data_IF_144663547367
#
_entry.id   IF_144663547367
#
_cell.length_a   1.000
_cell.length_b   1.000
_cell.length_c   1.000
_cell.angle_alpha   90.00
_cell.angle_beta   90.00
_cell.angle_gamma   90.00
#
_symmetry.space_group_name_H-M   'P 1'
#
loop_
_entity.id
_entity.type
_entity.pdbx_description
1 polymer ?
#
# COMPACT_ATOMS: atom_id res chain seq x y z
N UNK A 1 -29.66 -24.69 4.79
CA UNK A 1 -29.58 -23.38 4.19
C UNK A 1 -28.58 -22.07 4.68
N UNK A 2 -29.11 -21.97 6.33
CA UNK A 2 -28.89 -20.99 7.41
C UNK A 2 -27.58 -22.04 8.52
N UNK A 3 -27.07 -22.75 8.55
CA UNK A 3 -25.88 -22.96 8.80
C UNK A 3 -24.74 -22.99 7.84
N UNK A 4 -25.24 -23.19 5.99
CA UNK A 4 -24.38 -22.59 5.22
C UNK A 4 -24.01 -21.09 5.12
N UNK A 5 -24.81 -20.93 5.41
CA UNK A 5 -25.01 -18.58 5.13
C UNK A 5 -23.94 -18.64 6.38
N UNK A 6 -24.53 -18.80 7.77
CA UNK A 6 -23.38 -18.29 8.69
C UNK A 6 -22.44 -19.06 8.43
N UNK A 7 -21.90 -20.37 7.96
CA UNK A 7 -20.58 -20.45 8.11
C UNK A 7 -19.85 -20.10 7.00
N UNK A 8 -20.32 -19.70 5.79
CA UNK A 8 -20.03 -18.55 5.07
C UNK A 8 -20.16 -17.25 5.00
N UNK A 9 -20.59 -16.82 6.01
CA UNK A 9 -20.42 -15.45 6.84
C UNK A 9 -19.47 -15.58 7.57
N UNK A 10 -19.19 -16.20 8.42
CA UNK A 10 -17.92 -16.14 9.27
C UNK A 10 -16.90 -16.55 8.73
N UNK A 11 -16.98 -17.23 7.54
CA UNK A 11 -15.33 -17.32 6.58
C UNK A 11 -14.83 -16.32 6.01
N UNK A 12 -16.26 -15.54 5.03
CA UNK A 12 -15.75 -14.64 4.33
C UNK A 12 -15.30 -12.89 5.48
N UNK A 13 -16.12 -12.68 6.31
CA UNK A 13 -15.80 -12.61 7.47
C UNK A 13 -14.55 -12.13 8.05
N UNK A 14 -14.02 -13.05 8.64
CA UNK A 14 -12.86 -13.36 9.62
C UNK A 14 -11.63 -14.26 8.65
N UNK A 15 -11.75 -14.42 7.24
CA UNK A 15 -10.69 -14.93 6.51
C UNK A 15 -10.72 -14.07 5.29
N UNK A 16 -11.88 -14.05 4.08
CA UNK A 16 -11.42 -13.34 3.23
C UNK A 16 -11.12 -11.86 3.05
N UNK A 17 -11.98 -11.18 4.14
CA UNK A 17 -12.10 -9.53 4.73
C UNK A 17 -10.51 -9.20 5.56
N UNK A 18 -10.06 -10.35 5.81
CA UNK A 18 -9.01 -9.84 6.86
C UNK A 18 -7.48 -10.23 6.18
N UNK A 19 -6.81 -9.52 5.59
CA UNK A 19 -5.90 -9.22 4.94
C UNK A 19 -4.40 -10.23 5.17
N UNK A 20 -4.62 -10.30 6.58
CA UNK A 20 -3.31 -11.19 6.89
C UNK A 20 -3.80 -12.42 6.38
N UNK A 21 -4.82 -13.17 6.62
CA UNK A 21 -5.31 -14.58 6.55
C UNK A 21 -5.67 -15.23 5.10
N UNK A 22 -5.94 -13.68 4.29
CA UNK A 22 -5.94 -14.25 2.74
C UNK A 22 -5.17 -14.19 2.31
N UNK A 23 -3.95 -13.58 2.43
CA UNK A 23 -2.68 -13.87 2.09
C UNK A 23 -2.10 -15.03 2.64
N UNK A 24 -2.20 -15.34 3.99
CA UNK A 24 -2.03 -16.37 4.44
C UNK A 24 -2.50 -17.64 3.73
N UNK A 25 -3.46 -17.86 3.29
CA UNK A 25 -4.34 -18.71 2.53
C UNK A 25 -4.01 -18.90 1.15
N UNK A 26 -3.17 -18.08 0.47
CA UNK A 26 -2.67 -17.51 -0.70
C UNK A 26 -1.20 -18.59 -0.54
N UNK A 27 -0.75 -18.37 0.47
CA UNK A 27 0.94 -19.24 0.79
C UNK A 27 0.70 -20.39 1.19
N UNK A 28 -0.61 -20.75 1.87
CA UNK A 28 -0.54 -22.37 2.07
C UNK A 28 -1.49 -23.29 0.85
N UNK A 29 -2.12 -22.54 0.08
CA UNK A 29 -2.38 -22.93 -1.27
C UNK A 29 -1.16 -23.01 -2.23
N UNK A 30 -0.62 -21.61 -2.35
CA UNK A 30 0.54 -22.08 -3.17
C UNK A 30 1.11 -23.40 -2.74
N UNK A 31 1.56 -23.39 -1.24
CA UNK A 31 2.39 -24.56 -1.06
C UNK A 31 2.08 -26.16 -1.38
N UNK A 32 0.58 -25.84 -1.11
CA UNK A 32 -0.14 -26.97 -1.32
C UNK A 32 0.33 -27.77 -2.61
N UNK A 33 0.10 -26.53 -3.50
CA UNK A 33 0.45 -26.64 -5.21
C UNK A 33 1.58 -27.29 -5.58
N UNK A 34 2.81 -26.89 -4.65
CA UNK A 34 4.26 -27.06 -4.98
C UNK A 34 4.18 -28.43 -4.39
N UNK A 35 3.15 -29.11 -3.85
CA UNK A 35 3.41 -30.70 -2.77
C UNK A 35 4.64 -30.08 -1.54
N UNK A 36 4.65 -29.34 -0.88
CA UNK A 36 5.31 -29.17 0.35
C UNK A 36 4.71 -30.03 1.47
N UNK A 37 5.40 -30.72 2.55
CA UNK A 37 4.90 -31.06 3.10
C UNK A 37 3.77 -30.29 4.27
N UNK A 38 3.04 -30.91 5.34
CA UNK A 38 1.74 -30.50 5.63
C UNK A 38 2.48 -29.25 6.62
N UNK A 39 3.54 -29.54 7.20
CA UNK A 39 4.04 -28.63 8.16
C UNK A 39 4.82 -27.13 7.98
N UNK A 40 5.51 -27.38 6.34
CA UNK A 40 6.00 -26.53 5.89
C UNK A 40 4.69 -25.81 5.31
N UNK A 41 3.62 -26.19 4.66
CA UNK A 41 2.47 -25.73 4.31
C UNK A 41 1.58 -24.63 5.57
N UNK A 42 1.48 -25.00 6.46
CA UNK A 42 1.37 -24.72 7.67
C UNK A 42 2.15 -23.67 8.16
N UNK A 43 3.91 -23.77 8.19
CA UNK A 43 4.78 -22.79 8.67
C UNK A 43 4.40 -21.67 7.50
N UNK A 44 4.67 -21.84 6.56
CA UNK A 44 4.39 -21.08 5.28
C UNK A 44 3.19 -19.65 5.77
N UNK A 45 1.90 -20.53 6.11
CA UNK A 45 0.60 -19.99 6.49
C UNK A 45 0.46 -19.28 7.78
N UNK A 46 1.46 -19.45 8.09
CA UNK A 46 1.36 -18.26 9.35
C UNK A 46 2.25 -17.79 9.99
N UNK A 47 4.04 -17.97 8.92
CA UNK A 47 4.78 -16.80 9.12
C UNK A 47 4.13 -15.70 7.96
N UNK A 48 3.44 -16.29 6.98
CA UNK A 48 2.78 -15.02 5.88
C UNK A 48 1.91 -14.38 6.72
N UNK A 49 0.95 -14.70 7.41
CA UNK A 49 0.00 -13.78 8.28
C UNK A 49 0.52 -13.04 9.41
N UNK A 50 1.29 -13.60 9.93
CA UNK A 50 2.42 -12.67 11.39
C UNK A 50 3.05 -11.73 10.87
N UNK A 51 3.94 -11.66 9.44
CA UNK A 51 4.55 -10.75 8.69
C UNK A 51 3.84 -9.75 8.51
N UNK A 52 2.32 -10.32 7.93
CA UNK A 52 1.72 -8.99 7.52
C UNK A 52 1.00 -8.39 8.50
N UNK A 53 0.59 -8.96 10.05
CA UNK A 53 0.64 -8.18 11.01
C UNK A 53 1.10 -7.74 11.93
N UNK A 54 2.67 -7.63 11.49
CA UNK A 54 4.08 -6.97 11.98
C UNK A 54 3.68 -5.95 10.92
N UNK A 55 4.02 -5.74 9.82
CA UNK A 55 3.42 -4.94 9.08
C UNK A 55 2.66 -3.77 9.46
N UNK A 56 1.33 -4.25 9.83
CA UNK A 56 -0.10 -3.49 10.22
C UNK A 56 0.25 -2.72 11.21
N UNK A 57 0.73 -3.56 12.32
CA UNK A 57 0.85 -2.69 13.68
C UNK A 57 2.15 -1.40 13.10
N UNK A 58 3.47 -1.86 12.95
CA UNK A 58 3.89 -0.67 12.08
C UNK A 58 3.26 0.41 11.30
N UNK A 59 2.79 0.04 10.25
CA UNK A 59 1.96 0.68 9.92
C UNK A 59 0.48 1.98 10.91
N UNK A 60 0.17 1.42 11.76
CA UNK A 60 -0.69 1.40 12.48
C UNK A 60 0.06 3.07 13.61
N UNK A 61 1.17 2.44 13.72
CA UNK A 61 2.19 3.40 14.49
C UNK A 61 2.90 4.20 13.95
N UNK A 62 2.75 4.23 12.59
CA UNK A 62 3.25 5.86 11.89
C UNK A 62 2.38 6.43 11.83
N UNK A 63 0.70 6.19 11.36
CA UNK A 63 -0.46 6.74 11.26
C UNK A 63 -0.92 7.72 12.78
N UNK A 64 -0.42 6.89 13.74
CA UNK A 64 -0.90 7.34 14.98
C UNK A 64 0.08 8.51 15.35
N UNK A 65 1.41 8.24 14.93
CA UNK A 65 2.54 9.55 15.09
C UNK A 65 1.99 11.05 13.90
N UNK A 66 1.82 10.41 13.27
CA UNK A 66 1.42 11.32 12.30
C UNK A 66 -0.29 12.51 12.24
N UNK A 67 -0.81 11.56 13.54
CA UNK A 67 -2.45 12.13 13.82
C UNK A 67 -2.30 13.54 14.12
N UNK A 68 -1.19 13.98 15.59
CA UNK A 68 -1.61 15.44 15.33
C UNK A 68 -1.05 16.47 14.49
N UNK A 69 -0.37 15.99 13.62
CA UNK A 69 0.46 17.06 12.48
C UNK A 69 -0.70 17.01 11.67
N UNK A 70 -1.41 15.68 11.22
CA UNK A 70 -2.68 16.17 9.75
C UNK A 70 -3.87 17.09 10.76
N UNK A 71 -4.24 16.70 12.06
CA UNK A 71 -5.79 17.73 12.43
C UNK A 71 -4.80 18.73 13.04
N UNK A 72 -3.77 19.29 13.47
CA UNK A 72 -2.94 20.34 13.50
C UNK A 72 -2.91 21.20 11.97
N UNK A 73 -2.47 20.39 11.18
CA UNK A 73 -2.92 21.32 9.66
C UNK A 73 -4.13 21.54 9.15
N UNK A 74 -4.84 20.71 9.36
CA UNK A 74 -6.00 20.89 9.09
C UNK A 74 -7.10 22.19 9.67
N UNK A 75 -6.91 22.53 11.44
CA UNK A 75 -7.35 23.25 12.23
C UNK A 75 -6.74 24.56 11.75
N UNK A 76 -5.48 24.72 11.50
CA UNK A 76 -4.90 26.41 11.47
C UNK A 76 -5.02 26.65 9.91
N UNK A 77 -5.05 25.89 9.13
CA UNK A 77 -4.89 26.40 7.59
C UNK A 77 -6.56 26.68 7.00
N UNK A 78 -7.73 25.88 7.87
CA UNK A 78 -9.01 25.96 7.82
C UNK A 78 -9.05 25.21 6.33
N UNK A 79 -8.04 23.87 6.28
CA UNK A 79 -8.69 24.04 4.89
C UNK A 79 -10.05 23.05 5.03
N UNK A 80 -10.81 23.53 4.22
CA UNK A 80 -12.31 22.01 3.74
C UNK A 80 -11.60 20.91 3.13
N UNK A 81 -10.24 20.50 3.89
CA UNK A 81 -9.36 19.33 3.15
C UNK A 81 -10.79 18.41 3.71
N UNK A 82 -11.39 17.85 2.53
CA UNK A 82 -11.64 16.52 2.39
C UNK A 82 -10.40 15.64 3.08
N UNK A 83 -10.35 14.77 3.96
CA UNK A 83 -9.21 14.26 4.05
C UNK A 83 -8.61 13.05 3.44
N UNK A 84 -8.01 13.62 2.64
CA UNK A 84 -7.10 12.96 1.35
C UNK A 84 -6.31 11.07 2.21
N UNK A 85 -7.36 10.53 2.45
CA UNK A 85 -7.36 9.63 3.43
C UNK A 85 -8.27 8.13 2.28
N UNK A 86 -8.32 6.95 1.93
CA UNK A 86 -8.30 6.30 1.55
C UNK A 86 -9.95 5.07 2.15
N UNK A 87 -9.90 5.32 3.35
CA UNK A 87 -10.90 4.69 4.24
C UNK A 87 -11.88 5.82 4.67
N UNK A 88 -11.81 6.98 4.63
CA UNK A 88 -12.44 8.05 4.74
C UNK A 88 -12.95 8.64 3.59
N UNK A 89 -12.43 8.54 2.42
CA UNK A 89 -13.00 7.94 1.23
C UNK A 89 -14.32 7.31 1.09
N UNK A 90 -13.91 5.87 1.21
CA UNK A 90 -14.36 4.68 1.24
C UNK A 90 -15.78 4.62 2.06
N UNK A 91 -15.88 5.21 3.29
CA UNK A 91 -16.71 5.37 3.98
C UNK A 91 -17.91 6.78 4.15
N UNK A 92 -17.72 7.96 3.04
CA UNK A 92 -17.85 8.79 2.45
C UNK A 92 -18.70 7.88 1.30
N UNK A 93 -18.42 7.16 0.11
CA UNK A 93 -18.98 6.78 -0.61
C UNK A 93 -19.89 5.59 -0.21
N UNK A 94 -19.70 4.61 1.00
CA UNK A 94 -20.51 3.62 1.60
C UNK A 94 -21.91 4.64 2.28
N UNK A 95 -21.73 5.89 3.09
CA UNK A 95 -22.95 6.72 3.44
C UNK A 95 -23.50 7.62 2.33
N UNK A 96 -22.72 7.67 1.48
CA UNK A 96 -23.68 8.41 -0.22
C UNK A 96 -24.65 7.38 -0.93
N UNK A 97 -24.12 6.39 -1.05
CA UNK A 97 -24.90 4.93 -1.63
C UNK A 97 -26.23 4.64 -0.80
N UNK A 98 -25.90 4.94 0.45
CA UNK A 98 -27.10 4.53 1.61
C UNK A 98 -27.93 5.69 1.38
N UNK A 99 -27.46 6.65 1.12
CA UNK A 99 -28.73 7.99 1.42
C UNK A 99 -29.66 8.10 -0.14
N UNK A 100 -28.35 7.01 -0.71
CA UNK A 100 -29.42 7.00 -2.46
C UNK A 100 -30.43 5.68 -2.55
N UNK A 101 -30.29 5.34 -1.53
CA UNK A 101 -31.11 3.99 -1.70
C UNK A 101 -30.66 2.64 -1.97
N UNK A 102 -29.09 2.50 -2.09
CA UNK A 102 -28.12 1.68 -3.13
C UNK A 102 -27.24 1.11 -1.94
N UNK A 103 -27.06 -0.34 -1.72
CA UNK A 103 -26.49 -1.35 -0.36
C UNK A 103 -25.18 -1.50 -1.54
N UNK A 104 -24.15 -1.17 -0.50
CA UNK A 104 -23.03 -1.27 -0.37
C UNK A 104 -22.66 -2.89 -1.18
N UNK A 105 -23.22 -3.48 -1.08
CA UNK A 105 -23.19 -4.88 -1.74
C UNK A 105 -22.82 -4.44 -2.94
N UNK A 106 -24.08 -3.67 -3.83
CA UNK A 106 -23.28 -4.11 -5.45
C UNK A 106 -21.92 -3.43 -5.82
N UNK A 107 -20.97 -2.65 -4.70
CA UNK A 107 -19.69 -2.76 -5.28
C UNK A 107 -18.35 -3.89 -4.88
N UNK A 108 -19.28 -4.63 -4.04
CA UNK A 108 -18.42 -6.05 -3.28
C UNK A 108 -18.59 -6.96 -4.45
N UNK A 109 -20.43 -7.03 -5.67
CA UNK A 109 -20.37 -7.41 -6.73
C UNK A 109 -19.54 -7.09 -8.14
N UNK A 110 -19.34 -6.13 -8.30
CA UNK A 110 -18.30 -5.18 -8.99
C UNK A 110 -16.87 -5.53 -9.09
N UNK A 111 -16.45 -5.51 -7.69
CA UNK A 111 -15.61 -6.01 -7.18
C UNK A 111 -14.83 -7.19 -7.52
N UNK A 112 -16.08 -7.98 -7.25
CA UNK A 112 -15.26 -9.90 -7.52
C UNK A 112 -15.43 -9.94 -9.36
N UNK A 113 -16.50 -9.56 -10.00
CA UNK A 113 -16.45 -9.07 -11.21
C UNK A 113 -14.75 -8.84 -12.09
N UNK A 114 -14.23 -7.72 -11.68
CA UNK A 114 -13.14 -6.96 -12.14
C UNK A 114 -12.18 -7.83 -11.53
N UNK A 115 -12.54 -8.61 -10.44
CA UNK A 115 -11.39 -9.56 -9.91
C UNK A 115 -11.21 -11.34 -11.03
N UNK A 116 -12.36 -11.53 -11.38
CA UNK A 116 -12.49 -12.54 -12.48
C UNK A 116 -12.19 -12.31 -13.59
N UNK A 117 -12.63 -10.43 -13.98
CA UNK A 117 -11.88 -10.36 -15.46
C UNK A 117 -10.07 -9.82 -15.36
N UNK A 118 -9.38 -9.83 -14.19
CA UNK A 118 -8.02 -9.73 -13.96
C UNK A 118 -7.33 -11.03 -14.16
N UNK A 119 -7.55 -12.22 -13.53
CA UNK A 119 -7.63 -13.73 -13.52
C UNK A 119 -7.68 -14.06 -15.27
N UNK A 120 -8.94 -13.94 -15.97
CA UNK A 120 -9.16 -13.93 -17.49
C UNK A 120 -8.01 -13.22 -17.96
N UNK A 121 -7.67 -11.89 -17.41
CA UNK A 121 -7.09 -11.17 -18.66
C UNK A 121 -5.53 -11.73 -18.37
N UNK A 122 -5.10 -12.74 -17.18
CA UNK A 122 -3.68 -13.11 -16.76
C UNK A 122 -3.90 -14.62 -17.92
N UNK A 123 -4.92 -15.35 -17.18
CA UNK A 123 -5.04 -16.36 -17.63
C UNK A 123 -4.67 -16.54 -19.66
N UNK A 124 -5.17 -15.69 -20.05
CA UNK A 124 -4.91 -15.06 -21.24
C UNK A 124 -3.79 -14.39 -21.59
N UNK A 125 -3.00 -14.56 -20.88
CA UNK A 125 -1.47 -13.63 -21.20
C UNK A 125 -1.01 -13.68 -22.12
N UNK A 126 -1.40 -14.95 -22.83
CA UNK A 126 -0.27 -15.37 -24.64
C UNK A 126 -0.63 -14.08 -25.84
N UNK A 127 -1.87 -13.87 -25.34
CA UNK A 127 -2.73 -12.84 -26.18
C UNK A 127 -2.66 -11.31 -25.77
N UNK A 128 -3.14 -11.11 -24.22
CA UNK A 128 -3.06 -10.42 -23.50
C UNK A 128 -2.06 -9.74 -23.30
N UNK A 129 -1.27 -10.07 -22.81
CA UNK A 129 0.60 -9.60 -22.10
C UNK A 129 0.60 -8.99 -20.93
N UNK A 130 -0.69 -9.33 -20.54
CA UNK A 130 -0.69 -9.27 -18.88
C UNK A 130 -0.57 -10.05 -17.88
N UNK A 131 0.04 -9.69 -16.78
CA UNK A 131 0.68 -11.33 -15.80
C UNK A 131 0.35 -10.69 -14.93
N UNK A 132 0.17 -9.38 -14.30
CA UNK A 132 -0.05 -9.17 -13.01
C UNK A 132 -1.72 -9.53 -12.51
N UNK A 133 -1.45 -10.38 -11.33
CA UNK A 133 -3.07 -10.78 -10.73
C UNK A 133 -2.97 -9.51 -9.12
N UNK A 134 -3.76 -8.65 -9.20
CA UNK A 134 -3.66 -7.84 -8.34
C UNK A 134 -4.30 -8.61 -7.49
N UNK A 135 -3.64 -8.98 -5.85
CA UNK A 135 -3.94 -9.43 -4.83
C UNK A 135 -4.46 -8.62 -3.15
N UNK A 136 -4.28 -7.49 -3.41
CA UNK A 136 -4.59 -6.14 -2.15
C UNK A 136 -5.71 -6.22 -2.00
N UNK A 137 -6.92 -6.99 -1.43
CA UNK A 137 -7.92 -7.05 -1.53
C UNK A 137 -8.93 -5.87 -0.48
N UNK A 138 -8.09 -5.48 0.37
CA UNK A 138 -8.53 -3.83 1.11
C UNK A 138 -8.38 -2.65 -0.25
N UNK A 139 -7.82 -2.64 -0.72
CA UNK A 139 -7.39 -1.81 -1.80
C UNK A 139 -8.44 -2.03 -2.98
N UNK A 140 -8.68 -3.06 -3.15
CA UNK A 140 -9.89 -3.45 -4.37
C UNK A 140 -11.16 -2.97 -3.79
N UNK A 141 -11.29 -3.02 -2.50
CA UNK A 141 -13.03 -2.72 -1.70
C UNK A 141 -12.50 -0.97 -2.33
N UNK A 142 -11.58 0.03 -1.79
CA UNK A 142 -11.16 1.44 -1.55
C UNK A 142 -11.25 1.70 -3.39
N UNK A 143 -10.99 0.95 -4.06
CA UNK A 143 -10.81 1.48 -5.50
C UNK A 143 -11.85 1.57 -6.14
N UNK A 144 -12.54 -0.32 -5.96
CA UNK A 144 -14.31 -0.34 -5.93
C UNK A 144 -14.94 0.82 -6.10
N UNK A 145 -15.08 0.68 -4.26
CA UNK A 145 -15.98 2.32 -3.95
C UNK A 145 -15.85 3.10 -4.80
N UNK A 146 -14.44 3.75 -4.58
CA UNK A 146 -14.10 5.32 -5.94
C UNK A 146 -15.10 5.10 -6.90
N UNK A 147 -14.23 3.74 -8.05
CA UNK A 147 -14.74 3.96 -9.24
C UNK A 147 -16.19 3.67 -9.47
N UNK A 148 -16.72 2.90 -8.61
CA UNK A 148 -18.32 3.17 -8.15
C UNK A 148 -18.91 4.35 -8.01
N UNK A 149 -18.47 5.16 -7.51
CA UNK A 149 -19.02 6.68 -7.11
C UNK A 149 -18.44 7.45 -8.32
N UNK A 150 -17.62 7.25 -8.71
CA UNK A 150 -17.14 8.39 -10.02
C UNK A 150 -17.97 7.69 -11.27
N UNK A 151 -18.42 6.92 -11.52
CA UNK A 151 -18.69 6.10 -12.55
C UNK A 151 -20.55 6.30 -12.39
N UNK A 152 -21.33 6.17 -11.20
CA UNK A 152 -22.47 6.57 -11.01
C UNK A 152 -22.60 8.24 -10.96
N UNK A 153 -21.46 8.90 -10.74
CA UNK A 153 -21.92 10.39 -11.48
C UNK A 153 -21.54 11.28 -12.03
N UNK A 154 -20.79 10.20 -12.81
CA UNK A 154 -20.73 10.67 -14.60
C UNK A 154 -21.29 10.20 -15.49
N UNK A 155 -22.29 9.32 -15.35
CA UNK A 155 -23.15 8.31 -16.17
C UNK A 155 -24.33 7.85 -15.32
N UNK A 156 -25.08 9.06 -14.45
CA UNK A 156 -26.23 8.95 -13.54
C UNK A 156 -27.72 8.04 -14.26
N UNK A 157 -27.52 8.45 -15.80
CA UNK A 157 -28.81 7.77 -16.51
C UNK A 157 -28.55 6.12 -17.04
N UNK A 158 -27.29 5.82 -16.72
CA UNK A 158 -27.28 4.82 -17.07
C UNK A 158 -28.09 3.65 -16.15
N UNK A 159 -28.72 2.68 -17.06
CA UNK A 159 -28.94 1.44 -15.96
C UNK A 159 -28.42 0.36 -15.17
N UNK A 160 -28.55 0.07 -13.79
CA UNK A 160 -27.33 -1.01 -12.93
C UNK A 160 -26.47 -1.96 -13.70
N UNK A 161 -27.28 -2.99 -14.84
CA UNK A 161 -26.61 -3.62 -15.03
C UNK A 161 -25.56 -3.13 -16.12
N UNK A 162 -25.67 -1.93 -16.79
CA UNK A 162 -24.99 -1.33 -17.94
C UNK A 162 -23.29 -0.81 -17.10
N UNK A 163 -23.93 -0.37 -16.15
CA UNK A 163 -23.00 0.47 -15.55
C UNK A 163 -22.13 -0.88 -14.47
N UNK A 164 -22.66 -1.67 -14.00
CA UNK A 164 -21.98 -2.66 -13.49
C UNK A 164 -20.81 -3.06 -13.69
N UNK A 165 -21.10 -3.29 -15.09
CA UNK A 165 -20.71 -4.15 -16.37
C UNK A 165 -19.57 -3.45 -16.83
N UNK A 166 -19.54 -1.84 -16.88
CA UNK A 166 -18.80 -0.98 -17.44
C UNK A 166 -17.60 -0.60 -16.67
N UNK A 167 -17.92 -0.86 -15.17
CA UNK A 167 -16.98 -0.29 -14.05
C UNK A 167 -16.12 -1.48 -13.91
N UNK A 168 -16.81 -2.80 -13.82
CA UNK A 168 -16.23 -3.70 -13.06
C UNK A 168 -15.22 -4.57 -14.44
N UNK A 169 -15.19 -3.55 -15.87
CA UNK A 169 -14.36 -4.50 -16.83
C UNK A 169 -13.13 -3.39 -16.92
N UNK A 170 -13.40 -1.95 -16.53
CA UNK A 170 -12.71 -0.59 -16.26
C UNK A 170 -11.84 -0.70 -15.48
N UNK A 171 -12.52 -1.27 -13.88
CA UNK A 171 -11.47 -1.61 -12.54
C UNK A 171 -10.59 -2.36 -13.21
N UNK A 172 -11.37 -4.16 -13.34
CA UNK A 172 -10.53 -5.02 -13.76
C UNK A 172 -9.34 -4.70 -14.90
N UNK A 173 -9.34 -4.12 -15.78
CA UNK A 173 -8.37 -3.23 -16.41
C UNK A 173 -7.28 -2.27 -15.93
N UNK A 174 -8.12 -1.58 -15.11
CA UNK A 174 -7.10 -0.99 -14.30
C UNK A 174 -6.27 -1.81 -13.74
N UNK A 175 -6.81 -2.62 -12.75
CA UNK A 175 -5.78 -3.26 -12.00
C UNK A 175 -4.58 -4.47 -13.10
N UNK A 176 -5.29 -4.71 -13.94
CA UNK A 176 -4.05 -5.65 -14.77
C UNK A 176 -3.52 -4.90 -15.87
N UNK A 177 -3.23 -4.16 -16.38
CA UNK A 177 -2.55 -2.70 -16.75
C UNK A 177 -1.76 -1.86 -15.87
N UNK A 178 -2.19 -1.56 -14.75
CA UNK A 178 -1.23 -0.78 -13.59
C UNK A 178 -0.29 -2.20 -13.24
N UNK A 179 -0.90 -2.63 -12.43
CA UNK A 179 0.22 -3.72 -11.59
C UNK A 179 1.00 -4.05 -13.07
N UNK A 180 1.00 -4.53 -14.45
CA UNK A 180 1.85 -4.77 -15.37
C UNK A 180 2.87 -4.04 -15.53
N UNK A 181 2.62 -2.35 -15.62
CA UNK A 181 3.58 -1.86 -15.74
C UNK A 181 4.61 -1.78 -14.90
N UNK A 182 4.57 -2.05 -13.66
CA UNK A 182 4.71 -2.19 -12.42
C UNK A 182 6.01 -3.61 -12.24
N UNK A 183 5.94 -4.67 -12.98
CA UNK A 183 6.72 -5.50 -12.54
C UNK A 183 8.22 -4.69 -13.33
N UNK A 184 8.54 -4.65 -14.28
CA UNK A 184 9.99 -4.15 -14.37
C UNK A 184 10.83 -3.55 -13.48
N UNK A 185 10.18 -2.49 -13.25
CA UNK A 185 10.37 -1.48 -11.80
C UNK A 185 10.85 -2.62 -10.94
N UNK A 186 9.71 -3.17 -9.74
CA UNK A 186 9.46 -4.10 -9.26
C UNK A 186 10.99 -4.67 -9.12
N UNK A 187 11.12 -5.99 -10.42
CA UNK A 187 11.75 -6.76 -10.41
C UNK A 187 13.42 -5.94 -10.67
N UNK A 188 13.55 -4.76 -10.38
CA UNK A 188 15.05 -3.96 -10.45
C UNK A 188 15.14 -3.64 -8.96
N UNK A 189 14.16 -3.35 -8.39
CA UNK A 189 14.10 -2.68 -6.83
C UNK A 189 14.27 -4.20 -6.47
N UNK A 190 13.46 -5.29 -6.62
CA UNK A 190 13.90 -6.20 -5.65
C UNK A 190 14.98 -7.49 -6.16
N UNK A 191 16.13 -6.88 -7.27
CA UNK A 191 16.47 -8.20 -7.82
C UNK A 191 16.35 -9.73 -8.02
N UNK A 192 14.81 -9.56 -8.84
CA UNK A 192 13.98 -10.40 -9.65
C UNK A 192 12.97 -11.43 -7.96
N UNK A 193 12.29 -10.43 -7.14
CA UNK A 193 12.18 -10.91 -6.08
C UNK A 193 10.70 -12.05 -6.45
N UNK A 194 10.21 -12.25 -7.65
CA UNK A 194 8.63 -12.18 -8.42
C UNK A 194 7.42 -12.08 -8.18
N UNK A 195 7.46 -10.53 -7.62
CA UNK A 195 6.37 -9.58 -7.64
C UNK A 195 6.57 -8.52 -7.79
N UNK A 196 4.74 -7.74 -8.10
CA UNK A 196 5.06 -6.32 -8.44
C UNK A 196 3.57 -5.80 -7.29
N UNK A 197 4.12 -4.54 -7.79
CA UNK A 197 2.99 -3.82 -7.08
C UNK A 197 1.55 -3.29 -7.33
N UNK A 198 0.83 -3.91 -6.79
CA UNK A 198 -0.98 -3.80 -6.92
C UNK A 198 -1.57 -2.55 -5.62
N UNK A 199 -1.32 -1.61 -5.75
CA UNK A 199 -2.10 -0.82 -4.94
C UNK A 199 -2.98 0.32 -5.61
N UNK A 200 -2.25 1.90 -4.79
CA UNK A 200 -3.17 2.99 -5.74
C UNK A 200 -2.39 4.00 -6.81
N UNK A 201 -0.94 3.63 -6.66
CA UNK A 201 -0.14 4.61 -7.55
C UNK A 201 0.52 3.83 -8.29
N UNK A 202 -0.03 2.52 -8.86
CA UNK A 202 0.90 1.87 -9.71
C UNK A 202 1.09 2.53 -11.20
N UNK A 203 0.21 3.38 -12.32
CA UNK A 203 0.53 4.26 -12.83
C UNK A 203 1.71 5.24 -12.35
N UNK A 204 1.67 6.02 -11.57
CA UNK A 204 2.82 6.80 -10.83
C UNK A 204 4.29 6.31 -10.82
N UNK A 205 4.38 5.12 -10.69
CA UNK A 205 5.31 4.19 -10.41
C UNK A 205 5.79 4.14 -11.59
N UNK A 206 4.99 3.65 -12.65
CA UNK A 206 5.51 3.50 -14.07
C UNK A 206 6.23 4.96 -14.06
N UNK A 207 5.52 5.71 -14.71
CA UNK A 207 5.68 7.01 -14.93
C UNK A 207 6.88 7.84 -14.15
N UNK A 208 6.64 7.49 -13.19
CA UNK A 208 8.54 8.05 -12.38
C UNK A 208 9.38 7.00 -12.73
N UNK A 209 9.50 5.67 -12.97
CA UNK A 209 10.47 4.87 -13.29
C UNK A 209 10.82 5.09 -14.53
N UNK A 210 9.73 5.07 -15.34
CA UNK A 210 10.27 5.67 -17.14
C UNK A 210 10.98 7.09 -17.12
N UNK A 211 10.41 8.16 -16.29
CA UNK A 211 11.07 9.80 -16.24
C UNK A 211 12.54 9.24 -15.81
N UNK A 212 12.83 8.82 -14.82
CA UNK A 212 13.98 8.23 -13.99
C UNK A 212 14.70 7.54 -14.93
N UNK A 213 14.81 6.75 -16.02
CA UNK A 213 15.67 6.20 -16.69
C UNK A 213 15.16 7.03 -18.14
N UNK A 214 14.96 7.95 -18.18
CA UNK A 214 15.35 9.14 -19.09
C UNK A 214 15.69 10.17 -18.84
N UNK A 215 16.19 10.71 -18.14
CA UNK A 215 16.11 11.69 -17.07
C UNK A 215 17.92 11.42 -16.57
N UNK A 216 17.75 10.07 -15.85
CA UNK A 216 19.14 9.95 -14.95
C UNK A 216 19.80 8.84 -15.82
N UNK A 217 19.57 8.86 -17.12
CA UNK A 217 19.93 7.70 -17.46
C UNK A 217 21.97 7.89 -17.58
N UNK A 218 22.62 6.98 -17.06
CA UNK A 218 24.18 7.09 -17.15
C UNK A 218 25.16 6.84 -18.21
N UNK A 219 25.96 7.86 -18.59
CA UNK A 219 26.68 7.89 -19.51
C UNK A 219 27.12 6.56 -19.97
N UNK A 220 27.90 6.40 -20.78
CA UNK A 220 28.87 5.02 -21.59
C UNK A 220 29.65 4.78 -20.73
N UNK A 221 29.64 3.58 -19.98
CA UNK A 221 31.12 3.52 -18.61
C UNK A 221 30.78 4.02 -17.40
N UNK A 222 29.55 4.61 -17.24
CA UNK A 222 29.31 4.76 -16.05
C UNK A 222 28.05 3.90 -15.29
N UNK A 223 28.60 3.72 -13.91
CA UNK A 223 27.03 2.88 -13.21
C UNK A 223 25.99 3.72 -12.33
N UNK A 224 25.36 3.51 -13.05
CA UNK A 224 23.65 4.24 -12.04
C UNK A 224 23.96 4.21 -10.59
N UNK A 225 24.05 5.44 -10.42
CA UNK A 225 24.18 5.67 -8.61
C UNK A 225 22.79 5.72 -7.90
N UNK A 226 22.80 4.86 -7.05
CA UNK A 226 21.70 4.41 -6.46
C UNK A 226 21.79 5.50 -4.91
N UNK A 227 20.91 5.67 -4.40
CA UNK A 227 21.40 6.28 -2.99
C UNK A 227 21.77 5.77 -1.60
N UNK A 228 22.20 4.59 -1.64
CA UNK A 228 22.98 3.51 -1.13
C UNK A 228 24.64 3.77 -1.61
N UNK A 229 24.55 4.44 -2.34
CA UNK A 229 26.06 4.23 -3.08
C UNK A 229 26.47 5.57 -2.69
N UNK A 230 26.00 6.98 -2.34
CA UNK A 230 26.25 8.00 -1.95
C UNK A 230 27.22 7.99 -0.44
N UNK A 231 28.46 8.42 -0.93
CA UNK A 231 29.86 7.97 0.37
C UNK A 231 29.69 9.45 0.81
N UNK A 232 28.64 10.06 1.50
CA UNK A 232 28.89 11.27 2.52
C UNK A 232 30.62 11.61 3.02
N UNK A 233 30.78 12.54 3.20
CA UNK A 233 32.07 12.54 3.96
C UNK A 233 32.37 13.25 5.52
N UNK A 234 33.25 12.55 6.45
CA UNK A 234 33.02 13.05 7.47
C UNK A 234 32.15 12.86 8.69
N UNK A 235 31.60 13.65 9.44
CA UNK A 235 30.66 13.47 10.22
C UNK A 235 29.21 13.61 9.10
N UNK A 236 29.48 13.37 8.21
CA UNK A 236 27.61 13.66 7.05
C UNK A 236 27.29 11.78 6.94
N UNK A 237 28.76 10.45 7.46
CA UNK A 237 28.36 9.21 7.46
C UNK A 237 27.63 9.37 7.61
N UNK A 238 27.25 9.61 8.91
CA UNK A 238 25.87 9.25 10.04
C UNK A 238 24.58 9.73 9.26
N UNK A 239 24.79 9.90 8.04
CA UNK A 239 23.10 9.72 7.21
C UNK A 239 23.30 8.44 6.11
N UNK A 240 24.32 7.31 6.35
CA UNK A 240 24.32 6.79 5.78
C UNK A 240 23.87 5.04 6.32
N UNK A 241 23.61 5.39 8.00
CA UNK A 241 23.23 4.68 8.42
C UNK A 241 21.44 5.22 8.74
N UNK A 242 20.47 4.06 8.33
CA UNK A 242 18.99 4.23 7.56
C UNK A 242 18.51 4.67 9.18
N UNK A 243 18.69 4.41 10.40
CA UNK A 243 17.85 4.52 11.81
C UNK A 243 18.38 5.89 12.07
N UNK A 244 19.25 6.24 11.98
CA UNK A 244 19.97 7.98 11.93
C UNK A 244 19.41 8.49 11.30
N UNK A 245 19.94 8.45 10.06
CA UNK A 245 19.37 9.04 8.60
C UNK A 245 17.43 9.52 8.65
N UNK A 246 17.03 8.39 9.43
CA UNK A 246 15.56 8.67 9.15
C UNK A 246 15.35 9.62 10.72
N UNK A 247 15.75 8.88 11.53
CA UNK A 247 15.25 9.70 13.00
C UNK A 247 16.09 11.41 12.45
N UNK A 248 16.96 11.66 12.10
CA UNK A 248 17.54 13.14 11.72
C UNK A 248 16.42 14.08 10.84
N UNK A 249 16.17 13.17 9.84
CA UNK A 249 15.39 13.84 8.80
C UNK A 249 13.87 13.91 9.13
N UNK A 250 13.42 13.52 10.19
CA UNK A 250 12.11 13.41 10.65
C UNK A 250 11.94 14.18 12.12
N UNK A 251 13.65 14.23 12.55
CA UNK A 251 13.00 15.36 13.67
C UNK A 251 13.17 16.64 12.70
N UNK A 252 13.93 16.64 11.75
CA UNK A 252 13.66 18.11 11.19
C UNK A 252 12.01 18.56 11.00
N UNK A 253 11.98 17.47 9.57
CA UNK A 253 10.77 17.67 9.37
C UNK A 253 9.60 17.75 9.95
N UNK A 254 9.41 16.93 11.18
CA UNK A 254 8.58 16.73 11.98
C UNK A 254 8.75 18.56 13.54
N UNK A 255 9.78 18.50 13.32
CA UNK A 255 10.03 19.79 14.43
C UNK A 255 9.57 21.06 13.69
N UNK A 256 9.64 21.45 12.17
CA UNK A 256 9.03 22.46 11.40
C UNK A 256 7.40 22.24 11.85
N UNK A 257 7.23 21.45 11.38
CA UNK A 257 5.42 21.46 11.03
C UNK A 257 5.05 21.45 12.95
N UNK A 258 5.54 21.01 14.10
CA UNK A 258 5.52 20.66 15.66
C UNK A 258 5.29 21.97 15.94
N UNK A 259 6.61 22.97 15.36
CA UNK A 259 6.71 24.23 16.13
C UNK A 259 5.64 25.25 15.08
N UNK A 260 5.39 25.07 14.02
CA UNK A 260 4.31 26.10 13.32
C UNK A 260 3.26 25.44 14.08
N UNK A 261 2.49 24.37 14.70
CA UNK A 261 1.33 24.30 15.69
C UNK A 261 1.61 24.83 16.71
N UNK A 262 3.13 25.20 17.52
CA UNK A 262 2.94 25.35 18.64
C UNK A 262 2.89 24.31 19.53
N UNK A 263 3.14 24.62 21.11
CA UNK A 263 3.24 24.11 22.67
C UNK A 263 1.57 23.63 22.40
N UNK A 264 1.30 25.10 22.79
CA UNK A 264 -0.39 25.57 23.17
C UNK A 264 -1.79 24.44 22.90
N UNK A 265 -1.17 24.45 21.39
CA UNK A 265 -2.16 23.41 20.59
C UNK A 265 -1.72 22.24 20.72
N UNK A 266 -0.79 21.88 21.12
CA UNK A 266 -0.61 20.43 21.30
C UNK A 266 -1.02 19.80 22.73
N UNK A 267 -1.34 21.05 23.40
CA UNK A 267 -1.62 20.50 24.88
C UNK A 267 -3.21 20.67 25.06
N UNK A 268 -3.71 21.63 24.62
CA UNK A 268 -4.97 22.34 24.33
C UNK A 268 -5.85 20.31 23.03
N UNK A 269 -5.25 19.92 22.37
CA UNK A 269 -5.38 18.94 21.89
C UNK A 269 -5.33 17.56 22.67
N UNK A 270 -4.75 17.52 23.47
CA UNK A 270 -3.99 16.55 24.25
C UNK A 270 -3.08 15.78 23.65
N UNK A 271 -2.52 16.14 23.04
CA UNK A 271 -1.32 15.06 22.01
C UNK A 271 -0.06 15.47 23.06
N UNK A 272 -0.15 16.58 23.91
CA UNK A 272 1.09 17.14 24.71
C UNK A 272 0.55 17.18 25.85
N UNK A 273 0.95 16.25 27.57
CA UNK A 273 0.75 17.24 28.81
C UNK A 273 1.51 18.51 28.99
N UNK A 274 0.67 19.39 29.47
CA UNK A 274 1.02 20.46 30.04
C UNK A 274 2.27 20.37 30.69
N UNK A 275 3.25 19.85 31.51
CA UNK A 275 4.19 19.33 31.90
C UNK A 275 5.23 18.78 31.73
N UNK A 276 4.83 18.20 30.12
CA UNK A 276 6.04 17.45 29.08
C UNK A 276 6.99 18.60 28.26
N UNK A 277 7.83 18.38 27.98
CA UNK A 277 8.90 18.67 27.42
C UNK A 277 8.41 18.89 25.61
N UNK A 278 8.62 20.34 25.17
CA UNK A 278 8.31 20.20 23.76
C UNK A 278 9.35 19.89 22.98
N UNK A 279 10.54 20.08 23.11
CA UNK A 279 11.33 19.44 22.32
C UNK A 279 11.86 17.90 22.25
N UNK A 280 11.68 17.69 23.55
CA UNK A 280 11.69 15.77 23.63
C UNK A 280 10.63 15.13 23.31
N UNK A 281 9.20 15.64 23.40
CA UNK A 281 8.18 15.52 22.21
C UNK A 281 8.46 15.60 20.77
N UNK A 282 8.91 16.48 20.22
CA UNK A 282 9.46 16.41 18.69
C UNK A 282 10.04 15.02 18.55
N UNK A 283 11.64 15.12 19.52
CA UNK A 283 12.58 14.28 19.13
C UNK A 283 11.76 12.78 19.22
N UNK A 284 11.02 12.41 20.07
CA UNK A 284 10.38 11.28 20.68
C UNK A 284 9.34 10.37 19.28
N UNK A 285 8.58 11.76 18.70
CA UNK A 285 7.71 11.47 17.93
C UNK A 285 8.51 11.11 16.41
N UNK A 286 9.74 11.78 16.21
CA UNK A 286 10.40 11.56 15.22
C UNK A 286 10.99 10.42 15.27
N UNK A 287 11.64 10.05 16.47
CA UNK A 287 12.15 8.18 17.09
C UNK A 287 11.36 7.41 16.78
N UNK A 288 9.95 7.64 17.28
CA UNK A 288 8.87 6.57 16.74
C UNK A 288 8.55 6.16 15.40
N UNK A 289 9.08 7.48 14.76
CA UNK A 289 8.66 6.97 13.16
C UNK A 289 9.49 6.09 12.60
N UNK A 290 10.96 6.04 12.99
CA UNK A 290 11.95 5.31 13.10
C UNK A 290 12.01 4.02 13.38
N UNK A 291 10.70 3.59 14.34
CA UNK A 291 10.58 2.55 15.35
C UNK A 291 9.81 1.82 14.38
N UNK A 292 8.57 2.61 13.86
CA UNK A 292 7.71 1.81 13.42
C UNK A 292 7.72 1.54 11.77
N UNK A 293 8.75 2.52 11.32
CA UNK A 293 9.41 1.67 9.87
C UNK A 293 10.09 0.67 9.55
N UNK A 294 10.69 0.65 11.03
CA UNK A 294 11.81 -0.60 11.55
C UNK A 294 10.59 -2.15 11.47
N UNK A 295 9.71 -1.92 12.10
CA UNK A 295 8.73 -3.02 12.57
C UNK A 295 8.10 -2.98 11.28
N UNK A 296 7.66 -2.21 10.68
CA UNK A 296 6.81 -2.46 8.98
C UNK A 296 7.78 -2.57 8.14
N UNK A 297 8.99 -2.97 8.11
CA UNK A 297 9.99 -3.89 7.40
C UNK A 297 10.35 -4.84 7.44
N UNK A 298 10.26 -5.27 8.93
CA UNK A 298 10.39 -6.64 9.37
C UNK A 298 9.25 -7.59 8.92
N UNK A 299 8.23 -6.42 9.06
CA UNK A 299 6.82 -7.36 8.72
C UNK A 299 6.80 -7.82 7.15
N UNK A 300 7.29 -7.07 6.50
CA UNK A 300 7.15 -7.11 4.70
C UNK A 300 8.02 -8.13 4.48
N UNK A 301 9.36 -7.95 5.07
CA UNK A 301 10.37 -8.81 4.51
C UNK A 301 10.05 -10.67 5.02
N UNK A 302 9.38 -10.56 6.07
CA UNK A 302 8.65 -11.72 6.63
C UNK A 302 7.68 -12.67 5.79
N UNK A 303 6.51 -11.11 5.68
CA UNK A 303 5.85 -12.27 4.27
C UNK A 303 5.79 -12.45 2.99
N UNK A 304 6.28 -11.40 2.64
CA UNK A 304 6.99 -11.53 0.69
C UNK A 304 7.69 -12.70 0.75
N UNK A 305 8.95 -13.19 1.98
CA UNK A 305 9.38 -14.35 1.57
C UNK A 305 8.49 -15.44 1.17
N UNK A 306 7.67 -15.85 2.03
CA UNK A 306 6.38 -17.10 1.66
C UNK A 306 6.10 -16.71 1.00
N UNK A 307 5.48 -15.40 0.17
CA UNK A 307 4.52 -15.06 -0.61
C UNK A 307 5.27 -15.10 -2.10
N UNK A 308 6.50 -15.15 -2.37
CA UNK A 308 7.12 -15.05 -3.64
C UNK A 308 7.23 -16.58 -3.98
N UNK A 309 7.95 -17.25 -2.99
CA UNK A 309 8.07 -18.67 -2.68
C UNK A 309 6.46 -19.51 -2.97
N UNK A 310 5.41 -19.19 -2.22
CA UNK A 310 4.25 -20.00 -2.60
C UNK A 310 3.73 -20.01 -4.38
N UNK A 311 4.10 -18.61 -4.76
CA UNK A 311 3.13 -18.00 -5.44
C UNK A 311 3.67 -18.63 -6.71
N UNK A 312 5.26 -19.51 -6.91
CA UNK A 312 5.55 -20.36 -8.14
C UNK A 312 4.45 -21.82 -8.05
N UNK A 313 3.96 -22.07 -7.12
CA UNK A 313 2.69 -23.11 -7.18
C UNK A 313 1.53 -22.55 -7.76
N UNK A 314 1.32 -21.75 -7.55
CA UNK A 314 -0.29 -20.98 -8.45
C UNK A 314 0.44 -20.89 -10.14
N UNK A 315 1.34 -20.12 -10.38
CA UNK A 315 1.80 -20.10 -11.25
C UNK A 315 2.08 -20.93 -12.20
N UNK A 316 2.93 -22.03 -11.58
CA UNK A 316 3.08 -22.65 -12.49
C UNK A 316 2.11 -23.74 -12.99
N UNK A 317 1.04 -24.14 -11.94
CA UNK A 317 0.21 -25.17 -12.08
C UNK A 317 -2.01 -24.22 -12.86
N UNK A 318 -1.67 -22.84 -12.11
CA UNK A 318 -2.89 -22.27 -12.41
C UNK A 318 -3.26 -21.34 -13.35
N UNK A 319 -2.48 -20.54 -13.18
CA UNK A 319 -2.00 -19.42 -13.82
C UNK A 319 -0.62 -18.95 -14.25
N UNK A 320 -0.17 -19.85 -15.51
CA UNK A 320 0.90 -20.05 -16.03
C UNK A 320 1.72 -18.47 -15.96
N UNK A 321 2.93 -18.21 -15.58
CA UNK A 321 3.97 -17.23 -15.92
C UNK A 321 2.80 -15.59 -15.09
N UNK A 322 1.78 -16.44 -14.37
CA UNK A 322 1.48 -14.93 -13.19
C UNK A 322 2.13 -14.40 -12.60
N UNK A 323 2.40 -12.99 -12.08
CA UNK A 323 3.26 -11.99 -11.43
C UNK A 323 2.14 -11.95 -10.19
N UNK A 324 2.46 -12.28 -9.17
CA UNK A 324 1.61 -12.10 -7.64
C UNK A 324 2.02 -10.25 -7.90
N UNK A 325 0.68 -9.06 -7.64
CA UNK A 325 0.95 -8.19 -7.05
C UNK A 325 -0.13 -7.51 -6.18
N UNK A 326 1.22 -7.16 -5.05
CA UNK A 326 0.81 -6.75 -3.70
C UNK A 326 0.83 -5.65 -3.26
N UNK A 327 0.69 -5.89 -2.00
CA UNK A 327 1.04 -4.34 -1.19
C UNK A 327 2.19 -3.10 -1.53
N UNK A 328 1.72 -2.26 -1.80
CA UNK A 328 3.58 -1.53 -2.13
C UNK A 328 4.16 -1.30 -1.21
N UNK A 329 3.60 -1.19 0.38
CA UNK A 329 4.61 -1.87 1.23
C UNK A 329 5.90 -2.96 1.24
N UNK A 330 5.64 -3.99 0.33
CA UNK A 330 6.48 -5.08 0.21
C UNK A 330 7.57 -4.53 -0.40
N UNK A 331 7.70 -3.26 -1.38
CA UNK A 331 8.63 -3.01 -1.97
C UNK A 331 9.93 -1.76 -0.87
N UNK A 332 8.78 -1.67 0.22
CA UNK A 332 9.77 -0.88 1.58
C UNK A 332 10.81 -1.57 1.86
N UNK A 333 10.85 -3.11 1.81
CA UNK A 333 12.36 -3.83 2.40
C UNK A 333 13.56 -4.13 1.28
N UNK A 334 12.77 -3.30 -0.08
CA UNK A 334 14.21 -3.57 -0.61
C UNK A 334 15.00 -2.14 -0.97
N UNK A 335 15.91 -1.93 -1.92
CA UNK A 335 16.51 -0.80 -2.09
C UNK A 335 17.15 0.13 -0.50
N UNK A 336 17.47 1.31 -0.77
CA UNK A 336 18.15 1.95 0.19
C UNK A 336 16.78 2.72 1.29
N UNK A 337 16.64 2.64 2.16
CA UNK A 337 16.00 2.85 3.40
C UNK A 337 15.60 4.66 3.58
N UNK A 338 16.09 4.81 3.59
CA UNK A 338 16.50 6.27 2.93
C UNK A 338 15.69 7.24 2.22
N UNK A 339 15.03 6.09 0.58
CA UNK A 339 14.11 6.03 -0.36
C UNK A 339 12.51 6.49 -0.05
N UNK A 340 12.55 5.82 1.24
CA UNK A 340 11.19 6.06 1.60
C UNK A 340 10.89 7.07 2.54
N UNK A 341 11.68 7.74 3.33
CA UNK A 341 11.91 9.08 4.19
C UNK A 341 11.82 10.07 3.31
N UNK A 342 12.57 10.29 2.23
CA UNK A 342 13.03 10.87 1.48
C UNK A 342 11.76 11.52 0.35
N UNK A 343 11.08 9.92 -0.08
CA UNK A 343 10.08 10.37 -1.20
C UNK A 343 8.72 10.94 0.01
N UNK A 344 8.60 10.25 1.00
CA UNK A 344 7.84 10.60 1.81
C UNK A 344 7.79 12.34 2.61
N UNK A 345 9.13 12.91 2.57
CA UNK A 345 9.34 14.61 2.51
C UNK A 345 8.84 15.40 1.79
N UNK A 346 9.56 14.98 0.21
CA UNK A 346 9.42 15.58 -1.09
C UNK A 346 7.51 15.18 -1.35
N UNK A 347 7.12 14.04 -1.18
CA UNK A 347 5.92 13.68 -1.12
C UNK A 347 4.64 15.02 -0.67
N UNK A 348 5.09 15.05 1.13
CA UNK A 348 4.55 15.68 1.98
C UNK A 348 4.58 17.30 1.39
N UNK A 349 5.46 17.80 1.00
CA UNK A 349 6.06 19.33 0.54
C UNK A 349 5.38 19.33 -0.66
N UNK A 350 5.32 18.30 -1.68
CA UNK A 350 4.37 18.99 -2.81
C UNK A 350 3.13 19.16 -2.01
N UNK A 351 2.32 17.86 -1.66
CA UNK A 351 1.35 18.54 -1.21
C UNK A 351 0.55 19.75 -0.38
N UNK A 352 1.82 20.10 0.51
CA UNK A 352 1.46 21.17 1.19
C UNK A 352 2.27 22.78 0.00
N UNK A 353 2.73 22.42 -0.61
CA UNK A 353 2.76 23.51 -1.96
C UNK A 353 1.37 23.43 -2.92
N UNK A 354 0.76 22.46 -2.95
CA UNK A 354 -0.70 22.52 -3.39
C UNK A 354 -1.90 22.80 -2.91
N UNK A 355 -1.99 22.65 -1.70
CA UNK A 355 -2.91 23.47 -0.99
C UNK A 355 -2.76 24.69 -0.63
N UNK A 356 -1.25 25.49 -0.19
CA UNK A 356 -1.15 26.24 0.03
C UNK A 356 -1.09 27.33 -1.24
#
# INVERSE_FOLDING_TARGET
MEFLYNLWGFFSKNILQQPAFFIGLIVLVGYILLKKPWYDSLAGFIKASVGYLILVAGAGGLVRSFRPILLGLKDQFQVSATVIDPYFGQTAVENALKEIGRPFTQVLILLLIAFIFNILLVRFQKITKLRALFTTGHVQVQQAATAFWLLLICFPDLGDTTLLIMMSLALGLYWSVGSNLTIAPSQRLTDGAGFCIGHQQMFGVALFSKLSEIFFKPKPGQETKKLEDVKLPGWLSIFNENMVATTILMTLFFGIILSILGKPYLVEKEFLKEGDNFFFYILTTAMQFTVYLSILQLGVRTFVAELTESFHGISNRWLPGAVPAIDCAATYGFGSQNAITLGFMFGALGQFLAIG
#
